data_IF_940948880337
#
_entry.id   IF_940948880337
#
_cell.length_a   1.000
_cell.length_b   1.000
_cell.length_c   1.000
_cell.angle_alpha   90.00
_cell.angle_beta   90.00
_cell.angle_gamma   90.00
#
_symmetry.space_group_name_H-M   'P 1'
#
loop_
_entity.id
_entity.type
_entity.pdbx_description
1 polymer ?
#
# COMPACT_ATOMS: atom_id res chain seq x y z
N UNK A 1 14.97 15.85 -20.86
CA UNK A 1 14.05 15.52 -19.52
C UNK A 1 13.99 17.00 -19.18
N UNK A 2 12.40 16.59 -18.28
CA UNK A 2 12.09 17.99 -17.82
C UNK A 2 13.27 18.34 -16.73
N UNK A 3 12.81 19.90 -16.77
CA UNK A 3 13.94 20.85 -15.89
C UNK A 3 13.43 20.07 -14.29
N UNK A 4 14.48 19.75 -13.57
CA UNK A 4 14.54 19.28 -12.44
C UNK A 4 13.59 20.63 -11.22
N UNK A 5 13.23 21.77 -11.46
CA UNK A 5 12.22 22.71 -10.53
C UNK A 5 11.44 23.05 -12.02
N UNK A 6 10.12 23.10 -11.72
CA UNK A 6 8.81 24.02 -12.73
C UNK A 6 8.47 25.37 -11.42
N UNK A 7 8.67 26.55 -11.98
CA UNK A 7 8.39 27.33 -10.68
C UNK A 7 7.14 27.86 -11.05
N UNK A 8 5.82 27.38 -12.11
CA UNK A 8 4.70 27.20 -12.39
C UNK A 8 4.03 25.85 -12.34
N UNK A 9 2.96 25.97 -13.36
CA UNK A 9 2.09 24.49 -13.43
C UNK A 9 2.80 23.54 -14.46
N UNK A 10 2.60 22.32 -14.61
CA UNK A 10 3.28 21.21 -15.31
C UNK A 10 2.29 20.67 -15.67
N UNK A 11 1.88 20.70 -16.96
CA UNK A 11 0.89 20.22 -17.55
C UNK A 11 1.50 18.69 -18.81
N UNK A 12 0.82 17.13 -18.20
CA UNK A 12 1.62 16.38 -19.41
C UNK A 12 0.23 15.30 -19.40
N UNK A 13 -0.78 16.27 -19.71
CA UNK A 13 -2.41 15.66 -20.00
C UNK A 13 -2.19 15.35 -21.23
N UNK A 14 -3.01 14.05 -21.84
CA UNK A 14 -2.83 13.44 -22.98
C UNK A 14 -1.64 13.41 -23.64
N UNK A 15 0.02 13.00 -23.21
CA UNK A 15 1.20 12.77 -24.51
C UNK A 15 0.78 11.10 -24.66
N UNK A 16 0.51 11.51 -26.24
CA UNK A 16 0.75 10.62 -27.16
C UNK A 16 1.84 9.95 -27.34
N UNK A 17 1.96 8.23 -27.20
CA UNK A 17 3.06 7.47 -27.88
C UNK A 17 4.48 7.68 -26.82
N UNK A 18 4.60 7.88 -25.59
CA UNK A 18 6.12 8.04 -24.90
C UNK A 18 5.94 6.62 -24.27
N UNK A 19 7.40 6.41 -24.03
CA UNK A 19 7.09 5.55 -22.96
C UNK A 19 7.30 6.48 -21.02
N UNK A 20 8.09 6.77 -21.32
CA UNK A 20 8.89 8.02 -20.24
C UNK A 20 8.25 9.54 -20.57
N UNK A 21 8.85 10.67 -19.46
CA UNK A 21 9.22 11.75 -19.93
C UNK A 21 10.30 12.29 -20.31
N UNK A 22 11.19 11.06 -20.78
CA UNK A 22 12.65 10.86 -20.98
C UNK A 22 12.74 11.28 -22.66
N UNK A 23 12.83 13.07 -22.82
CA UNK A 23 12.77 12.90 -24.05
C UNK A 23 11.46 14.27 -25.07
N UNK A 24 11.01 14.09 -23.72
CA UNK A 24 9.23 14.79 -24.42
C UNK A 24 9.88 16.66 -24.83
N UNK A 25 10.82 16.85 -25.36
CA UNK A 25 11.41 17.88 -25.74
C UNK A 25 11.64 18.76 -27.06
N UNK A 26 11.69 17.22 -28.00
CA UNK A 26 11.76 17.23 -29.51
C UNK A 26 10.65 17.41 -30.18
N UNK A 27 9.41 17.29 -29.76
CA UNK A 27 8.22 16.60 -31.11
C UNK A 27 7.40 17.67 -31.02
N UNK A 28 7.26 18.98 -31.80
CA UNK A 28 6.16 19.78 -31.74
C UNK A 28 4.69 19.19 -32.84
N UNK A 29 3.44 19.36 -32.01
CA UNK A 29 2.41 19.17 -33.07
C UNK A 29 1.92 18.08 -33.90
N UNK A 30 1.36 17.48 -33.39
CA UNK A 30 0.21 16.22 -34.36
C UNK A 30 -0.85 15.73 -33.44
N UNK A 31 -1.84 15.99 -33.94
CA UNK A 31 -3.23 15.72 -33.88
C UNK A 31 -3.36 13.91 -34.86
N UNK A 32 -3.26 13.07 -34.51
CA UNK A 32 -2.96 11.80 -35.06
C UNK A 32 -3.93 10.78 -34.33
N UNK A 33 -5.68 10.78 -34.73
CA UNK A 33 -6.55 9.88 -34.72
C UNK A 33 -6.09 8.33 -34.75
N UNK A 34 -5.72 7.38 -33.36
CA UNK A 34 -4.50 6.46 -33.94
C UNK A 34 -4.55 5.86 -32.39
N UNK A 35 -5.26 5.17 -31.78
CA UNK A 35 -5.88 4.39 -30.44
C UNK A 35 -4.41 3.88 -29.90
N UNK A 36 -3.73 4.69 -29.46
CA UNK A 36 -2.88 3.70 -28.13
C UNK A 36 -2.14 4.68 -27.57
N UNK A 37 -2.79 5.12 -26.15
CA UNK A 37 -2.37 6.19 -25.40
C UNK A 37 -1.85 5.71 -24.08
N UNK A 38 -0.63 5.94 -24.10
CA UNK A 38 -0.67 6.99 -22.61
C UNK A 38 0.68 5.96 -22.27
N UNK A 39 1.86 7.76 -21.52
CA UNK A 39 2.53 7.81 -20.71
C UNK A 39 2.48 6.72 -19.62
N UNK A 40 3.70 5.14 -19.34
CA UNK A 40 3.78 4.53 -18.44
C UNK A 40 4.45 4.49 -17.25
N UNK A 41 5.32 5.50 -17.06
CA UNK A 41 5.98 5.92 -16.31
C UNK A 41 6.16 7.67 -16.36
N UNK A 42 6.51 8.34 -14.99
CA UNK A 42 6.45 9.78 -14.75
C UNK A 42 7.57 10.36 -14.67
N UNK A 43 9.03 8.83 -15.05
CA UNK A 43 10.45 8.91 -14.49
C UNK A 43 10.96 10.39 -15.62
N UNK A 44 11.82 11.26 -15.14
CA UNK A 44 11.92 12.36 -15.56
C UNK A 44 11.52 13.21 -15.78
N UNK A 45 10.20 13.39 -14.79
CA UNK A 45 9.04 14.62 -14.40
C UNK A 45 10.49 15.71 -13.58
N UNK A 46 9.70 16.98 -13.05
CA UNK A 46 10.72 17.45 -12.43
C UNK A 46 10.15 17.15 -11.33
N UNK A 47 11.13 17.31 -10.44
CA UNK A 47 11.13 17.06 -8.64
C UNK A 47 10.61 17.79 -7.62
N UNK A 48 10.21 19.15 -8.18
CA UNK A 48 9.27 20.25 -8.09
C UNK A 48 8.83 20.76 -9.11
N UNK A 49 7.22 21.13 -8.53
CA UNK A 49 6.14 22.12 -9.61
C UNK A 49 6.00 23.18 -8.42
N UNK A 50 5.77 24.55 -8.48
CA UNK A 50 5.09 25.44 -7.71
C UNK A 50 4.20 25.96 -8.28
N UNK A 51 3.49 25.39 -8.90
CA UNK A 51 2.07 25.39 -9.23
C UNK A 51 1.21 24.01 -9.32
N UNK A 52 0.57 24.09 -10.46
CA UNK A 52 -0.44 22.63 -10.53
C UNK A 52 0.09 21.83 -11.56
N UNK A 53 0.27 20.50 -10.98
CA UNK A 53 0.33 19.14 -11.69
C UNK A 53 0.07 18.54 -12.36
N UNK A 54 -0.49 18.31 -13.66
CA UNK A 54 -1.61 17.85 -14.46
C UNK A 54 -1.48 16.93 -15.12
N UNK A 55 -1.17 15.46 -14.85
CA UNK A 55 -0.84 14.30 -15.73
C UNK A 55 -2.34 13.85 -16.14
N UNK A 56 -2.96 14.33 -15.97
CA UNK A 56 -4.41 13.47 -16.48
C UNK A 56 -4.59 13.56 -17.81
N UNK A 57 -5.19 11.84 -17.86
CA UNK A 57 -5.72 11.12 -19.10
C UNK A 57 -4.46 10.74 -19.70
N UNK A 58 -3.60 10.10 -19.18
CA UNK A 58 -2.53 8.84 -19.24
C UNK A 58 -3.11 7.37 -18.77
N UNK A 59 -2.15 6.63 -19.32
CA UNK A 59 -2.27 4.84 -18.72
C UNK A 59 -1.52 4.78 -17.93
N UNK A 60 -0.86 5.45 -17.11
CA UNK A 60 -0.07 4.92 -16.08
C UNK A 60 -0.35 4.21 -15.07
N UNK A 61 0.83 3.18 -14.58
CA UNK A 61 0.74 2.00 -13.66
C UNK A 61 1.27 2.67 -12.24
N UNK A 62 1.68 3.68 -12.24
CA UNK A 62 2.49 4.12 -11.25
C UNK A 62 3.29 5.44 -11.64
N UNK A 63 3.23 6.37 -10.42
CA UNK A 63 3.52 7.73 -10.22
C UNK A 63 5.19 7.82 -9.69
N UNK A 64 5.65 6.90 -9.77
CA UNK A 64 7.49 7.10 -9.55
C UNK A 64 8.01 8.00 -10.55
N UNK A 65 8.69 8.79 -9.49
CA UNK A 65 9.12 10.15 -10.23
C UNK A 65 8.11 11.64 -10.23
N UNK A 66 7.45 11.58 -9.73
CA UNK A 66 6.47 12.58 -9.49
C UNK A 66 6.53 13.28 -8.18
N UNK A 67 6.34 14.81 -7.74
CA UNK A 67 6.77 15.31 -6.40
C UNK A 67 5.56 15.07 -5.48
N UNK A 68 6.38 15.01 -4.44
CA UNK A 68 6.23 14.45 -3.19
C UNK A 68 5.00 15.14 -2.32
N UNK A 69 4.50 16.60 -2.36
CA UNK A 69 4.10 17.11 -2.13
C UNK A 69 2.74 17.09 -2.15
N UNK A 70 2.17 16.19 -3.00
CA UNK A 70 0.73 15.52 -3.41
C UNK A 70 -0.16 14.88 -2.36
N UNK A 71 -0.18 14.96 -1.27
CA UNK A 71 -1.35 14.42 -0.70
C UNK A 71 -3.16 14.74 -1.34
N UNK A 72 -2.87 16.02 -1.71
CA UNK A 72 -4.41 16.04 -2.85
C UNK A 72 -4.64 15.18 -4.01
N UNK A 73 -3.67 14.12 -4.52
CA UNK A 73 -3.69 13.61 -5.37
C UNK A 73 -4.85 12.35 -4.90
N UNK A 74 -4.70 12.06 -3.89
CA UNK A 74 -5.71 10.79 -3.14
C UNK A 74 -6.84 11.36 -4.14
N UNK A 75 -7.67 12.26 -3.18
CA UNK A 75 -8.69 12.67 -3.39
C UNK A 75 -9.37 13.05 -4.84
N UNK A 76 -8.29 13.56 -5.31
CA UNK A 76 -8.40 13.83 -7.27
C UNK A 76 -8.73 12.46 -8.23
N UNK A 77 -7.71 11.07 -7.71
CA UNK A 77 -8.08 10.03 -7.81
C UNK A 77 -9.68 9.44 -7.36
N UNK A 78 -9.96 9.42 -6.25
CA UNK A 78 -11.19 8.71 -5.37
C UNK A 78 -12.36 9.38 -6.48
N UNK A 79 -12.31 10.83 -6.76
CA UNK A 79 -13.50 11.09 -7.71
C UNK A 79 -13.58 10.94 -9.01
N UNK A 80 -12.31 10.11 -9.00
CA UNK A 80 -11.77 10.13 -10.96
C UNK A 80 -12.60 8.07 -10.89
N UNK A 81 -12.90 7.82 -9.32
CA UNK A 81 -12.95 6.33 -9.57
C UNK A 81 -11.55 5.61 -9.54
N UNK A 82 -10.51 6.15 -9.30
CA UNK A 82 -9.50 5.16 -9.06
C UNK A 82 -9.00 5.66 -7.75
N UNK A 83 -7.84 4.50 -7.10
CA UNK A 83 -7.37 4.70 -5.53
C UNK A 83 -5.84 4.58 -6.62
N UNK A 84 -5.13 5.97 -5.63
CA UNK A 84 -3.56 6.10 -5.82
C UNK A 84 -2.72 6.15 -4.76
N UNK A 85 -2.08 5.14 -3.85
CA UNK A 85 -1.51 4.99 -2.40
C UNK A 85 -0.40 4.30 -2.72
N UNK A 86 0.66 4.41 -1.50
CA UNK A 86 2.06 3.81 -2.22
C UNK A 86 2.46 3.75 -3.61
N UNK A 87 2.44 4.27 -4.30
CA UNK A 87 3.00 4.36 -5.31
C UNK A 87 2.59 4.18 -6.45
N UNK A 88 0.82 2.81 -5.78
CA UNK A 88 0.20 1.94 -6.62
C UNK A 88 -1.26 2.79 -7.14
N UNK A 89 -1.42 2.58 -8.64
CA UNK A 89 -2.99 3.27 -9.16
C UNK A 89 -3.79 2.08 -9.42
N UNK A 90 -4.66 1.94 -8.92
CA UNK A 90 -5.21 1.39 -9.14
C UNK A 90 -7.33 1.92 -9.64
N UNK A 91 -7.77 0.83 -10.12
CA UNK A 91 -9.12 0.54 -10.22
C UNK A 91 -10.52 0.83 -9.18
N UNK A 92 -10.77 1.53 -8.65
CA UNK A 92 -11.95 1.46 -7.35
C UNK A 92 -13.27 0.76 -8.01
N UNK A 93 -13.25 -0.98 -7.44
CA UNK A 93 -14.38 -1.28 -7.67
C UNK A 93 -15.67 -0.99 -6.08
N UNK A 94 -15.45 -1.01 -4.87
CA UNK A 94 -16.48 -0.54 -4.13
C UNK A 94 -15.67 -0.31 -2.58
N UNK A 95 -16.42 0.72 -1.90
CA UNK A 95 -15.56 1.00 -0.69
C UNK A 95 -16.43 0.16 0.55
N UNK A 96 -16.08 -0.30 1.43
CA UNK A 96 -16.33 0.02 2.38
C UNK A 96 -15.95 0.64 3.90
N UNK A 97 -16.62 0.49 4.62
CA UNK A 97 -16.85 1.74 5.96
C UNK A 97 -17.02 0.70 7.26
N UNK A 98 -15.62 0.84 8.34
CA UNK A 98 -16.01 -0.20 9.35
C UNK A 98 -15.74 0.79 10.35
N UNK A 99 -16.22 1.41 11.59
CA UNK A 99 -15.78 2.36 12.65
C UNK A 99 -15.32 3.76 11.63
N UNK A 100 -13.69 3.75 12.13
CA UNK A 100 -12.99 4.69 11.33
C UNK A 100 -12.12 4.15 10.40
N UNK A 101 -12.01 3.18 9.72
CA UNK A 101 -11.52 2.31 8.76
C UNK A 101 -12.61 2.57 7.64
N UNK A 102 -11.73 2.99 6.58
CA UNK A 102 -12.05 2.72 4.82
C UNK A 102 -11.33 1.26 4.23
N UNK A 103 -12.23 0.47 4.03
CA UNK A 103 -11.53 -0.61 3.10
C UNK A 103 -12.05 -0.55 1.42
N UNK A 104 -10.98 0.07 0.77
CA UNK A 104 -11.46 -0.26 -0.57
C UNK A 104 -11.00 -1.40 -1.02
N UNK A 105 -12.14 -1.72 -2.48
CA UNK A 105 -11.45 -3.08 -3.10
C UNK A 105 -11.24 -2.64 -4.62
N UNK A 106 -10.13 -3.30 -5.03
CA UNK A 106 -9.30 -2.10 -6.26
C UNK A 106 -9.08 -3.68 -7.34
N UNK A 107 -9.08 -3.00 -8.53
CA UNK A 107 -8.25 -3.75 -9.70
C UNK A 107 -7.22 -3.47 -10.19
N UNK A 108 -5.72 -3.94 -10.48
CA UNK A 108 -4.56 -3.58 -10.96
C UNK A 108 -5.25 -3.31 -12.40
N UNK A 109 -4.69 -2.18 -12.77
CA UNK A 109 -4.34 -1.13 -13.87
C UNK A 109 -4.04 -2.40 -14.76
N UNK A 110 -4.38 -2.07 -16.32
CA UNK A 110 -3.30 -2.96 -17.64
C UNK A 110 -4.23 -4.02 -17.86
N UNK A 111 -5.06 -4.17 -17.38
CA UNK A 111 -5.58 -5.46 -17.34
C UNK A 111 -6.75 -5.90 -18.32
N UNK A 112 -7.05 -6.84 -19.64
CA UNK A 112 -7.73 -6.71 -20.15
C UNK A 112 -9.38 -7.02 -19.85
N UNK A 113 -8.94 -8.40 -19.03
CA UNK A 113 -10.27 -9.14 -18.60
C UNK A 113 -9.02 -9.76 -17.24
N UNK A 114 -9.77 -10.06 -16.39
CA UNK A 114 -9.66 -10.60 -14.91
C UNK A 114 -8.79 -10.33 -14.28
N UNK A 115 -8.47 -8.88 -13.86
CA UNK A 115 -7.89 -7.82 -12.95
C UNK A 115 -7.76 -8.27 -11.78
N UNK A 116 -6.37 -8.99 -11.39
CA UNK A 116 -5.87 -9.01 -10.61
C UNK A 116 -6.42 -7.95 -8.94
N UNK A 117 -7.38 -8.70 -7.95
CA UNK A 117 -7.80 -8.03 -6.91
C UNK A 117 -7.02 -7.53 -6.11
N UNK A 118 -7.20 -6.00 -5.55
CA UNK A 118 -5.90 -5.78 -4.16
C UNK A 118 -7.15 -5.20 -3.61
N UNK A 119 -6.93 -5.11 -2.07
CA UNK A 119 -7.72 -4.29 -0.88
C UNK A 119 -6.87 -3.03 -0.64
N UNK A 120 -7.07 -1.75 -0.21
CA UNK A 120 -6.21 -0.89 0.40
C UNK A 120 -7.08 -0.63 1.80
N UNK A 121 -6.60 -0.22 2.95
CA UNK A 121 -7.37 -0.29 4.17
C UNK A 121 -6.82 1.25 4.68
N UNK A 122 -7.54 1.69 4.77
CA UNK A 122 -7.14 3.18 5.76
C UNK A 122 -7.88 3.45 6.78
N UNK A 123 -7.03 4.64 7.30
CA UNK A 123 -7.31 5.16 8.40
C UNK A 123 -6.35 6.47 8.95
N UNK A 124 -7.29 7.60 8.91
CA UNK A 124 -6.71 8.90 8.88
C UNK A 124 -5.94 9.09 7.49
N UNK A 125 -4.65 9.50 8.08
CA UNK A 125 -3.63 9.84 6.37
C UNK A 125 -2.90 8.12 6.27
N UNK A 126 -3.41 7.27 6.87
CA UNK A 126 -2.58 5.87 6.65
C UNK A 126 -3.05 5.07 5.66
N UNK A 127 -2.07 4.51 5.42
CA UNK A 127 -2.89 3.39 3.89
C UNK A 127 -1.92 2.25 4.22
N UNK A 128 -2.70 1.38 3.96
CA UNK A 128 -2.30 0.17 3.54
C UNK A 128 -2.38 -0.93 2.34
N UNK A 129 -2.18 -2.01 2.21
CA UNK A 129 -2.30 -3.03 1.04
C UNK A 129 -2.53 -4.36 1.84
N UNK A 130 -3.36 -5.18 0.91
CA UNK A 130 -3.17 -6.42 0.88
C UNK A 130 -4.22 -7.32 -0.07
N UNK A 131 -3.69 -8.35 -0.42
CA UNK A 131 -4.58 -9.70 -0.78
C UNK A 131 -5.73 -9.59 -0.49
N UNK A 132 -5.75 -9.54 0.53
CA UNK A 132 -7.25 -9.73 1.41
C UNK A 132 -7.49 -8.66 2.05
N UNK A 133 -8.91 -8.51 2.77
CA UNK A 133 -8.94 -7.43 3.38
C UNK A 133 -8.21 -7.83 4.70
N UNK A 134 -8.15 -8.62 5.29
CA UNK A 134 -7.68 -8.86 6.54
C UNK A 134 -6.59 -8.71 6.28
N UNK A 135 -5.17 -9.09 5.48
CA UNK A 135 -3.65 -8.63 5.19
C UNK A 135 -3.79 -7.03 5.05
N UNK A 136 -4.75 -6.30 3.98
CA UNK A 136 -4.86 -4.72 4.44
C UNK A 136 -5.32 -4.01 5.68
N UNK A 137 -6.12 -4.49 6.55
CA UNK A 137 -6.03 -4.25 7.65
C UNK A 137 -5.33 -4.59 8.82
N UNK A 138 -4.22 -6.04 8.51
CA UNK A 138 -3.26 -6.11 9.48
C UNK A 138 -2.08 -5.33 9.01
N UNK A 139 -1.97 -5.15 7.86
CA UNK A 139 -0.89 -3.53 7.92
C UNK A 139 -1.32 -2.74 7.86
N UNK A 140 -2.44 -1.93 8.17
CA UNK A 140 -2.74 -0.51 8.41
C UNK A 140 -2.42 -0.84 9.86
N UNK A 141 -3.07 -1.64 11.04
CA UNK A 141 -2.63 -1.93 12.00
C UNK A 141 -2.03 -1.57 12.71
N UNK A 142 -0.64 -2.19 12.13
CA UNK A 142 0.79 -2.03 12.16
C UNK A 142 1.23 -0.59 12.14
N UNK A 143 0.91 0.08 10.82
CA UNK A 143 1.46 1.32 10.44
C UNK A 143 0.30 2.46 11.54
N UNK A 144 -0.10 1.70 12.26
CA UNK A 144 -1.41 2.87 12.66
C UNK A 144 -1.03 2.49 14.49
N UNK A 145 -0.42 1.26 14.88
CA UNK A 145 -0.35 0.52 15.91
C UNK A 145 0.58 1.79 16.73
N UNK A 146 0.19 2.59 18.07
CA UNK A 146 0.84 2.77 18.90
C UNK A 146 2.03 1.79 19.22
N UNK A 147 3.44 2.00 19.32
CA UNK A 147 4.17 1.83 19.50
C UNK A 147 4.33 1.57 21.02
N UNK A 148 3.44 1.89 21.78
CA UNK A 148 3.17 1.26 23.02
C UNK A 148 2.70 -0.41 23.29
N UNK A 149 3.29 -1.26 23.88
CA UNK A 149 3.09 -2.56 23.96
C UNK A 149 2.41 -2.87 25.30
N UNK A 150 2.26 -2.31 26.11
CA UNK A 150 2.19 -2.19 27.45
C UNK A 150 0.70 -2.93 27.58
N UNK A 151 -0.08 -3.04 26.81
CA UNK A 151 -1.56 -3.59 26.32
C UNK A 151 -0.85 -5.53 26.20
N UNK A 152 -0.50 -5.45 25.64
CA UNK A 152 0.03 -7.27 25.69
C UNK A 152 1.16 -7.54 27.18
N UNK A 153 1.75 -6.80 28.03
CA UNK A 153 2.08 -7.36 28.88
C UNK A 153 1.27 -8.17 30.07
N UNK A 154 1.77 -9.19 30.24
CA UNK A 154 1.49 -10.06 31.75
C UNK A 154 0.15 -10.93 31.05
N UNK A 155 0.00 -10.88 29.39
CA UNK A 155 -1.19 -11.75 29.25
C UNK A 155 -1.78 -13.23 29.48
N UNK A 156 -2.66 -13.45 29.92
CA UNK A 156 -2.89 -14.92 30.13
C UNK A 156 -2.55 -16.20 29.00
N UNK A 157 -1.57 -16.95 29.24
CA UNK A 157 -1.33 -18.41 28.37
C UNK A 157 -2.39 -18.58 27.43
N UNK A 158 -3.67 -19.24 28.53
CA UNK A 158 -4.86 -19.50 28.08
C UNK A 158 -5.27 -18.93 26.86
N UNK A 159 -5.00 -17.42 26.74
CA UNK A 159 -5.86 -16.31 25.85
C UNK A 159 -5.55 -17.18 24.42
N UNK A 160 -6.55 -16.91 23.72
CA UNK A 160 -6.75 -18.03 22.23
C UNK A 160 -7.09 -16.66 21.41
N UNK A 161 -6.84 -16.58 20.02
CA UNK A 161 -6.54 -16.06 19.01
C UNK A 161 -6.38 -16.36 17.30
N UNK A 162 -6.74 -16.12 16.47
CA UNK A 162 -6.70 -16.57 15.05
C UNK A 162 -5.45 -16.23 15.13
N UNK A 163 -4.80 -17.15 14.18
CA UNK A 163 -3.47 -17.45 13.72
C UNK A 163 -3.13 -15.59 12.94
N UNK A 164 -3.97 -14.96 12.48
CA UNK A 164 -3.93 -13.71 11.91
C UNK A 164 -4.00 -12.60 13.20
N UNK A 165 -5.02 -12.91 14.00
CA UNK A 165 -4.65 -11.71 15.35
C UNK A 165 -3.09 -11.82 15.73
N UNK A 166 -2.39 -13.22 16.17
CA UNK A 166 -1.33 -13.80 17.03
C UNK A 166 -0.54 -12.94 15.79
N UNK A 167 -0.22 -13.09 14.43
CA UNK A 167 0.37 -12.28 13.37
C UNK A 167 0.23 -10.76 13.83
N UNK A 168 -0.57 -9.91 13.77
CA UNK A 168 -1.15 -8.68 14.40
C UNK A 168 0.09 -8.25 15.26
N UNK A 169 -0.15 -9.26 16.91
CA UNK A 169 0.44 -9.01 17.85
C UNK A 169 2.04 -9.18 17.45
N UNK A 170 2.31 -10.14 17.20
CA UNK A 170 3.97 -10.29 16.97
C UNK A 170 4.49 -9.19 16.02
N UNK A 171 4.11 -9.25 15.23
CA UNK A 171 4.40 -8.24 14.45
C UNK A 171 4.27 -6.76 15.10
N UNK A 172 3.56 -6.09 15.97
CA UNK A 172 3.16 -4.79 16.80
C UNK A 172 4.54 -5.08 17.67
N UNK A 173 5.15 -6.00 18.58
CA UNK A 173 5.76 -6.42 19.83
C UNK A 173 7.15 -6.62 18.82
N UNK A 174 7.57 -6.56 17.50
CA UNK A 174 8.57 -7.31 17.33
C UNK A 174 8.96 -6.65 16.24
N UNK A 175 8.47 -5.92 15.77
CA UNK A 175 8.43 -4.93 14.02
C UNK A 175 8.65 -5.66 13.13
N UNK A 176 8.25 -7.40 13.00
CA UNK A 176 8.48 -8.05 11.83
C UNK A 176 7.86 -7.89 10.61
N UNK A 177 8.60 -7.83 9.34
CA UNK A 177 7.79 -7.62 8.18
C UNK A 177 6.00 -8.61 7.99
N UNK A 178 5.54 -7.87 6.99
CA UNK A 178 4.18 -8.64 6.72
C UNK A 178 4.72 -9.82 5.95
N UNK A 179 5.66 -9.60 4.78
CA UNK A 179 6.09 -10.84 3.78
C UNK A 179 6.90 -11.97 4.55
N UNK A 180 7.63 -11.53 5.76
CA UNK A 180 8.45 -12.57 6.59
C UNK A 180 7.59 -13.29 7.26
N UNK A 181 6.20 -12.60 8.11
CA UNK A 181 5.27 -13.15 8.90
C UNK A 181 4.85 -14.11 7.93
N UNK A 182 4.02 -14.03 6.51
CA UNK A 182 3.56 -14.36 5.82
C UNK A 182 4.50 -15.68 5.56
N UNK A 183 5.70 -15.66 5.15
CA UNK A 183 6.18 -17.00 4.76
C UNK A 183 6.43 -17.71 6.11
N UNK A 184 6.68 -17.42 7.05
CA UNK A 184 6.57 -17.93 8.30
C UNK A 184 5.48 -18.95 8.20
N UNK A 185 4.53 -18.33 8.50
CA UNK A 185 3.27 -18.96 8.87
C UNK A 185 2.78 -19.75 7.28
N UNK A 186 2.67 -19.88 6.14
CA UNK A 186 3.16 -20.55 5.14
C UNK A 186 3.91 -21.55 5.59
N UNK A 187 5.44 -21.46 5.55
CA UNK A 187 5.99 -23.04 6.41
C UNK A 187 5.33 -23.54 7.34
N UNK A 188 4.66 -23.53 8.00
CA UNK A 188 4.14 -24.14 9.24
C UNK A 188 2.74 -24.77 8.25
N UNK A 189 2.55 -24.96 7.50
CA UNK A 189 1.34 -25.50 6.46
C UNK A 189 0.01 -25.77 6.51
N UNK A 190 -0.57 -26.33 7.26
CA UNK A 190 -2.31 -26.12 7.61
C UNK A 190 -2.49 -25.75 9.06
N UNK A 191 -3.01 -24.51 9.16
CA UNK A 191 -3.06 -23.68 10.29
C UNK A 191 -4.43 -24.08 10.94
N UNK A 192 -4.47 -24.40 12.73
CA UNK A 192 -5.47 -24.33 13.72
C UNK A 192 -6.32 -22.92 13.44
N UNK A 193 -7.78 -23.67 13.52
CA UNK A 193 -8.35 -22.01 13.61
C UNK A 193 -7.77 -21.32 14.70
N UNK A 194 -7.23 -21.74 15.81
CA UNK A 194 -7.32 -20.63 17.04
C UNK A 194 -6.13 -21.14 17.59
N UNK A 195 -4.84 -20.52 18.45
CA UNK A 195 -4.01 -20.93 19.45
C UNK A 195 -3.99 -20.06 20.44
N UNK A 196 -3.54 -20.96 21.36
CA UNK A 196 -3.50 -20.11 22.94
C UNK A 196 -1.71 -19.07 22.99
N UNK A 197 -2.08 -17.98 23.54
CA UNK A 197 -0.43 -17.43 23.80
C UNK A 197 0.31 -18.98 23.91
N UNK A 198 0.81 -19.78 24.82
CA UNK A 198 1.65 -21.13 25.08
C UNK A 198 2.09 -21.65 23.59
N UNK A 199 1.21 -22.04 22.57
CA UNK A 199 1.30 -22.54 21.58
C UNK A 199 2.01 -21.53 20.60
N UNK A 200 1.63 -20.34 20.52
CA UNK A 200 2.08 -19.13 20.00
C UNK A 200 3.53 -19.15 20.36
N UNK A 201 4.07 -18.86 21.30
CA UNK A 201 5.42 -18.98 22.62
C UNK A 201 6.46 -20.11 21.83
N UNK A 202 5.83 -21.16 21.94
CA UNK A 202 6.57 -22.32 21.47
C UNK A 202 6.83 -22.63 19.97
N UNK A 203 5.44 -21.73 19.30
CA UNK A 203 5.60 -22.10 17.68
C UNK A 203 7.04 -21.34 17.34
N UNK A 204 6.51 -20.14 17.88
CA UNK A 204 7.31 -18.77 17.37
C UNK A 204 9.23 -18.72 18.13
N UNK A 205 9.62 -20.22 18.75
CA UNK A 205 10.79 -20.20 19.46
C UNK A 205 11.97 -20.14 18.16
N UNK A 206 12.97 -19.43 18.61
CA UNK A 206 13.72 -19.34 17.32
C UNK A 206 13.52 -18.37 16.31
N UNK A 207 12.44 -17.33 16.54
CA UNK A 207 12.23 -16.69 15.26
C UNK A 207 12.46 -15.55 14.75
N UNK A 208 12.81 -15.10 14.34
CA UNK A 208 13.31 -13.14 14.50
C UNK A 208 11.94 -12.30 15.34
N UNK A 209 12.79 -12.09 16.73
CA UNK A 209 11.87 -11.13 17.34
C UNK A 209 11.47 -12.16 18.86
N UNK A 210 11.00 -13.13 18.27
CA UNK A 210 10.43 -14.24 19.32
C UNK A 210 11.25 -13.91 20.82
N UNK A 211 12.15 -13.50 20.75
CA UNK A 211 12.96 -13.44 22.63
C UNK A 211 12.23 -12.34 23.03
N UNK A 212 11.87 -10.92 22.47
CA UNK A 212 11.14 -9.58 22.79
C UNK A 212 9.59 -9.93 22.51
N UNK A 213 9.45 -10.71 21.98
CA UNK A 213 8.00 -11.44 21.78
C UNK A 213 7.62 -12.19 23.59
N UNK A 214 8.19 -12.62 23.54
CA UNK A 214 8.16 -13.81 24.92
C UNK A 214 8.50 -12.38 26.44
N UNK A 215 9.49 -11.89 26.21
CA UNK A 215 9.71 -10.59 27.25
C UNK A 215 8.40 -9.83 27.38
N UNK A 216 7.82 -9.70 26.73
CA UNK A 216 6.67 -8.40 26.55
C UNK A 216 5.27 -9.13 26.84
N UNK A 217 5.79 -10.50 26.66
CA UNK A 217 4.13 -11.13 27.02
C UNK A 217 3.92 -11.71 27.92
N UNK A 218 4.95 -12.23 28.69
CA UNK A 218 5.18 -12.73 29.88
C UNK A 218 6.09 -11.73 30.83
N UNK A 219 6.39 -10.73 31.21
CA UNK A 219 6.69 -9.82 31.92
C UNK A 219 5.66 -9.30 32.86
N UNK A 220 6.71 -9.37 34.00
CA UNK A 220 6.13 -9.53 35.43
C UNK A 220 5.48 -8.00 35.96
#
# INVERSE_FOLDING_TARGET
>A
GAPESVGGSFDCSNYDNHISLEGALESGGGNSDGSDNGLISLEGAPESVGGNFDCSNNSFTSLEGAPEENKPQFYNFLKKGLIFCDGILTKKISIKIKQDITIYKTAKLGFKKNAPIIYVAQKDEHFAHGETIKEAFAELQFKTADRDVSKYENMPLTTKKTPEEWAIVYRIITGACQVGTKMFMEGLGELEPEYTLEEVINITTGAYGSTRFVEVVTEK
#
